data_IF_301754594673
#
_entry.id   IF_301754594673
#
_cell.length_a   1.000
_cell.length_b   1.000
_cell.length_c   1.000
_cell.angle_alpha   90.00
_cell.angle_beta   90.00
_cell.angle_gamma   90.00
#
_symmetry.space_group_name_H-M   'P 1'
#
loop_
_entity.id
_entity.type
_entity.pdbx_description
1 polymer ?
#
# COMPACT_ATOMS: atom_id res chain seq x y z
N UNK A 1 44.34 6.44 -26.41
CA UNK A 1 42.93 5.70 -26.24
C UNK A 1 42.52 6.69 -25.21
N UNK A 2 41.42 7.17 -25.80
CA UNK A 2 40.57 8.50 -25.41
C UNK A 2 39.14 7.05 -25.39
N UNK A 3 38.50 7.10 -24.07
CA UNK A 3 37.42 6.01 -24.24
C UNK A 3 36.28 6.94 -23.96
N UNK A 4 35.20 7.30 -25.13
CA UNK A 4 34.32 8.20 -25.36
C UNK A 4 33.55 7.71 -24.31
N UNK A 5 32.98 8.54 -23.00
CA UNK A 5 31.69 8.56 -22.32
C UNK A 5 30.73 8.84 -23.35
N UNK A 6 29.80 7.96 -23.61
CA UNK A 6 28.34 8.06 -24.48
C UNK A 6 27.57 8.90 -22.87
N UNK A 7 27.05 9.56 -23.14
CA UNK A 7 25.94 10.51 -22.73
C UNK A 7 24.65 9.14 -22.20
N UNK A 8 24.20 9.15 -21.29
CA UNK A 8 23.02 8.29 -21.07
C UNK A 8 21.97 8.94 -21.22
N UNK A 9 21.19 7.87 -22.36
CA UNK A 9 20.08 8.64 -22.89
C UNK A 9 19.17 9.17 -22.03
N UNK A 10 17.97 9.71 -22.29
CA UNK A 10 17.06 10.02 -20.79
C UNK A 10 15.69 8.66 -21.51
N UNK A 11 15.22 8.37 -20.37
CA UNK A 11 14.16 6.73 -20.43
C UNK A 11 13.61 7.58 -21.36
N UNK A 12 12.68 7.00 -22.05
CA UNK A 12 12.16 8.10 -23.52
C UNK A 12 10.18 7.28 -22.81
N UNK A 13 9.67 8.13 -22.82
CA UNK A 13 8.43 8.54 -22.43
C UNK A 13 7.67 6.81 -22.69
N UNK A 14 7.89 6.14 -23.46
CA UNK A 14 7.88 4.55 -23.93
C UNK A 14 7.64 3.78 -22.54
N UNK A 15 8.85 3.79 -21.74
CA UNK A 15 8.99 2.62 -20.80
C UNK A 15 7.92 3.23 -19.34
N UNK A 16 7.74 4.75 -19.58
CA UNK A 16 6.60 5.23 -18.32
C UNK A 16 5.63 4.40 -18.86
N UNK A 17 5.08 4.07 -19.72
CA UNK A 17 3.40 3.83 -20.04
C UNK A 17 3.90 1.75 -20.15
N UNK A 18 4.57 1.51 -20.02
CA UNK A 18 5.12 -0.29 -20.23
C UNK A 18 5.07 -0.46 -18.68
N UNK A 19 5.48 0.49 -17.57
CA UNK A 19 4.88 0.47 -16.08
C UNK A 19 3.89 0.53 -15.84
N UNK A 20 3.01 1.16 -16.60
CA UNK A 20 1.53 0.86 -15.92
C UNK A 20 0.72 0.05 -16.48
N UNK A 21 1.11 -0.80 -17.39
CA UNK A 21 0.49 -1.98 -17.80
C UNK A 21 1.21 -3.31 -16.97
N UNK A 22 1.63 -2.91 -15.54
CA UNK A 22 2.02 -3.50 -14.98
C UNK A 22 1.51 -3.84 -13.28
N UNK A 23 0.23 -2.61 -13.29
CA UNK A 23 0.00 -2.48 -12.12
C UNK A 23 -1.93 -3.15 -12.67
N UNK A 24 -2.28 -4.39 -11.50
CA UNK A 24 -3.23 -5.04 -11.58
C UNK A 24 -4.38 -4.43 -10.43
N UNK A 25 -5.29 -4.12 -10.51
CA UNK A 25 -6.32 -3.99 -9.67
C UNK A 25 -7.69 -4.54 -9.85
N UNK A 26 -8.21 -4.55 -8.88
CA UNK A 26 -9.18 -5.27 -8.37
C UNK A 26 -10.31 -4.90 -7.21
N UNK A 27 -11.50 -4.52 -7.78
CA UNK A 27 -12.50 -4.56 -6.62
C UNK A 27 -13.45 -5.52 -6.48
N UNK A 28 -13.90 -5.87 -5.68
CA UNK A 28 -15.08 -6.33 -4.98
C UNK A 28 -16.24 -6.05 -4.06
N UNK A 29 -17.47 -5.81 -4.22
CA UNK A 29 -18.09 -5.23 -3.57
C UNK A 29 -18.95 -6.46 -2.95
N UNK A 30 -18.63 -6.68 -1.30
CA UNK A 30 -19.67 -7.65 -0.27
C UNK A 30 -20.72 -6.68 0.60
N UNK A 31 -21.26 -8.02 1.34
CA UNK A 31 -22.34 -7.16 1.13
C UNK A 31 -22.43 -6.41 2.94
N UNK A 32 -23.22 -5.36 3.50
CA UNK A 32 -22.60 -4.71 4.23
C UNK A 32 -22.21 -3.60 4.04
N UNK A 33 -22.00 -3.14 3.14
CA UNK A 33 -20.97 -1.96 2.47
C UNK A 33 -19.56 -2.75 2.71
N UNK A 34 -18.83 -3.47 2.78
CA UNK A 34 -17.90 -4.43 2.77
C UNK A 34 -17.13 -3.99 1.26
N UNK A 35 -15.92 -3.94 1.07
CA UNK A 35 -15.04 -3.49 0.00
C UNK A 35 -14.01 -4.57 0.17
N UNK A 36 -13.73 -5.31 -0.62
CA UNK A 36 -12.29 -5.92 -0.75
C UNK A 36 -11.71 -5.87 -1.95
N UNK A 37 -10.38 -5.00 -1.89
CA UNK A 37 -9.38 -4.55 -2.71
C UNK A 37 -8.18 -5.73 -3.10
N UNK A 38 -8.21 -5.46 -4.23
CA UNK A 38 -6.03 -6.13 -4.18
C UNK A 38 -5.71 -5.50 -5.43
N UNK A 39 -4.33 -4.79 -5.02
CA UNK A 39 -3.50 -4.41 -6.28
C UNK A 39 -2.31 -5.11 -6.08
N UNK A 40 -1.81 -5.49 -7.11
CA UNK A 40 -0.66 -6.54 -8.20
C UNK A 40 -0.07 -5.23 -8.66
N UNK A 41 1.53 -5.31 -8.50
CA UNK A 41 2.53 -4.09 -8.72
C UNK A 41 3.91 -5.21 -9.15
N UNK A 42 3.97 -4.99 -10.60
CA UNK A 42 5.74 -5.94 -10.77
C UNK A 42 6.80 -4.26 -10.70
N UNK A 43 7.74 -4.70 -9.95
CA UNK A 43 8.78 -4.06 -9.61
C UNK A 43 10.00 -4.59 -9.73
N UNK A 44 11.01 -3.91 -10.31
CA UNK A 44 12.36 -4.26 -10.11
C UNK A 44 13.57 -4.05 -9.46
N UNK A 45 12.55 -4.38 -8.08
CA UNK A 45 13.43 -3.95 -6.86
C UNK A 45 13.83 -5.50 -5.90
N UNK A 46 14.94 -5.32 -5.34
CA UNK A 46 15.08 -6.65 -4.40
C UNK A 46 14.37 -7.21 -3.32
N UNK A 47 13.19 -7.98 -3.35
CA UNK A 47 12.26 -8.40 -2.38
C UNK A 47 12.69 -8.14 -0.43
N UNK A 48 14.18 -8.18 -0.48
CA UNK A 48 14.63 -7.33 0.89
C UNK A 48 14.41 -6.56 0.91
N UNK A 49 14.84 -5.31 0.40
CA UNK A 49 14.73 -4.03 0.12
C UNK A 49 13.06 -3.50 0.49
N UNK A 50 12.16 -4.32 -0.83
CA UNK A 50 10.50 -3.83 -0.53
C UNK A 50 10.63 -4.17 1.13
N UNK A 51 10.94 -5.38 1.58
CA UNK A 51 10.47 -5.69 3.29
C UNK A 51 11.20 -4.67 4.15
N UNK A 52 11.93 -4.47 4.04
CA UNK A 52 12.89 -3.34 5.07
C UNK A 52 11.91 -2.38 4.82
N UNK A 53 11.26 -1.62 3.69
CA UNK A 53 10.81 -0.54 3.67
C UNK A 53 9.09 -0.52 4.11
N UNK A 54 8.56 -1.68 3.97
CA UNK A 54 7.32 -2.19 4.58
C UNK A 54 7.44 -2.39 6.11
N UNK A 55 8.77 -2.88 6.90
CA UNK A 55 8.63 -2.76 8.00
C UNK A 55 9.02 -1.89 8.87
N UNK A 56 9.63 -0.64 8.27
CA UNK A 56 10.59 0.70 8.68
C UNK A 56 8.74 1.76 9.15
N UNK A 57 7.69 1.21 10.09
CA UNK A 57 6.78 1.50 10.50
C UNK A 57 6.76 2.58 10.68
N UNK A 58 7.84 3.67 11.24
CA UNK A 58 7.50 5.06 11.86
C UNK A 58 8.02 5.61 10.57
N UNK A 59 8.25 5.22 9.41
CA UNK A 59 8.74 5.75 8.09
C UNK A 59 7.90 5.50 7.41
N UNK A 60 6.67 5.03 7.37
CA UNK A 60 5.50 4.49 6.27
C UNK A 60 4.74 5.63 5.25
N UNK A 61 4.65 6.94 6.44
CA UNK A 61 4.18 8.38 5.89
C UNK A 61 5.20 8.96 4.79
N UNK A 62 6.06 8.36 4.70
CA UNK A 62 6.80 8.91 3.59
C UNK A 62 6.45 8.25 2.32
N UNK A 63 6.37 7.21 2.30
CA UNK A 63 6.36 6.10 1.31
C UNK A 63 4.60 5.59 0.92
N UNK A 64 3.61 5.89 1.53
CA UNK A 64 2.22 5.80 1.71
C UNK A 64 1.28 7.28 1.07
N UNK A 65 0.94 7.28 0.50
CA UNK A 65 0.02 8.27 -0.13
C UNK A 65 -0.66 8.58 1.43
N UNK A 66 -1.83 9.84 1.46
CA UNK A 66 -2.54 10.11 2.81
C UNK A 66 -2.58 9.44 3.64
N UNK A 67 -1.09 9.07 3.96
CA UNK A 67 -0.88 8.51 5.17
C UNK A 67 -0.30 9.61 6.05
N UNK A 68 -0.46 10.25 6.79
CA UNK A 68 0.16 11.71 7.48
C UNK A 68 0.62 11.05 8.79
N UNK A 69 0.02 10.16 9.35
CA UNK A 69 0.69 9.22 10.33
C UNK A 69 1.30 7.48 10.88
N UNK A 70 2.53 7.34 10.61
CA UNK A 70 2.77 5.87 11.00
C UNK A 70 3.76 5.78 12.28
N UNK A 71 2.77 5.37 13.31
CA UNK A 71 3.88 4.98 14.71
C UNK A 71 3.34 3.44 15.49
N UNK A 72 5.06 2.95 15.46
CA UNK A 72 5.26 1.73 16.22
C UNK A 72 4.74 1.77 17.76
N UNK A 73 3.43 1.11 17.90
CA UNK A 73 3.41 1.28 19.66
C UNK A 73 4.09 0.31 20.65
N UNK A 74 4.31 -0.86 20.01
CA UNK A 74 4.57 -1.90 20.81
C UNK A 74 5.53 -3.34 19.54
N UNK A 75 6.05 -4.23 20.47
CA UNK A 75 6.33 -4.97 19.35
C UNK A 75 6.56 -6.09 20.24
N UNK A 76 5.87 -7.53 19.87
CA UNK A 76 6.49 -8.77 20.76
C UNK A 76 6.45 -9.72 19.55
N UNK A 77 7.50 -10.03 19.46
CA UNK A 77 8.31 -11.16 18.45
C UNK A 77 8.38 -10.96 17.03
N UNK A 78 7.39 -11.60 16.23
CA UNK A 78 7.05 -11.20 14.99
C UNK A 78 5.35 -10.56 14.65
N UNK A 79 5.21 -9.63 15.75
CA UNK A 79 3.96 -9.30 16.34
C UNK A 79 3.93 -7.48 16.78
N UNK A 80 3.32 -6.83 15.94
CA UNK A 80 4.01 -5.22 16.14
C UNK A 80 2.33 -4.48 16.26
N UNK A 81 2.18 -3.56 16.97
CA UNK A 81 0.80 -2.89 16.60
C UNK A 81 1.64 -1.73 16.46
N UNK A 82 0.42 -0.83 15.58
CA UNK A 82 0.57 0.60 15.21
C UNK A 82 -0.34 1.19 14.89
N UNK A 83 0.15 2.19 14.74
CA UNK A 83 -1.20 3.72 14.93
C UNK A 83 -0.85 4.52 13.64
N UNK A 84 -2.10 4.73 12.78
CA UNK A 84 -1.66 4.88 11.75
C UNK A 84 -3.37 6.27 11.56
N UNK A 85 -2.90 7.28 11.31
CA UNK A 85 -4.33 7.98 10.48
C UNK A 85 -3.59 8.63 8.71
N UNK A 86 -4.81 8.78 7.95
CA UNK A 86 -5.07 9.02 7.08
C UNK A 86 -5.73 10.23 7.00
N UNK A 87 -5.42 10.82 6.09
CA UNK A 87 -6.32 12.26 5.55
C UNK A 87 -6.21 12.21 4.29
N UNK A 88 -7.55 12.81 3.85
CA UNK A 88 -7.91 12.70 2.34
C UNK A 88 -8.82 13.99 1.82
N UNK A 89 -8.91 14.79 0.87
CA UNK A 89 -9.57 16.26 0.92
C UNK A 89 -10.56 15.29 -0.67
N UNK A 90 -12.16 15.69 -0.29
CA UNK A 90 -12.80 15.47 -1.70
C UNK A 90 -13.73 16.85 -1.65
N UNK A 91 -13.60 17.30 -2.84
CA UNK A 91 -14.69 18.21 -2.51
C UNK A 91 -14.87 19.69 -1.85
N UNK A 92 -13.30 19.89 -1.45
CA UNK A 92 -13.29 21.23 -0.49
C UNK A 92 -13.42 20.44 1.41
N UNK A 93 -13.43 19.40 1.46
CA UNK A 93 -13.75 18.26 2.97
C UNK A 93 -13.05 17.61 3.08
N UNK A 94 -12.34 17.73 4.08
CA UNK A 94 -11.14 17.13 4.24
C UNK A 94 -11.69 15.72 5.27
N UNK A 95 -11.17 14.26 4.73
CA UNK A 95 -11.63 13.14 6.00
C UNK A 95 -10.70 12.95 6.57
N UNK A 96 -11.10 12.58 7.92
CA UNK A 96 -9.63 11.55 8.45
C UNK A 96 -10.08 10.02 8.90
N UNK A 97 -9.00 9.30 9.05
CA UNK A 97 -9.20 8.21 9.53
C UNK A 97 -8.24 8.02 10.93
N UNK A 98 -8.24 7.42 11.29
CA UNK A 98 -7.50 6.96 12.62
C UNK A 98 -7.53 5.25 12.68
N UNK A 99 -6.99 4.43 12.92
CA UNK A 99 -6.83 3.26 13.17
C UNK A 99 -5.62 3.01 13.47
N UNK A 100 -5.53 1.49 15.18
CA UNK A 100 -4.75 0.91 15.37
C UNK A 100 -4.63 -0.48 14.75
N UNK A 101 -3.55 -1.04 14.37
CA UNK A 101 -3.22 -2.00 13.95
C UNK A 101 -2.16 -3.14 14.79
N UNK A 102 -2.87 -4.51 14.43
CA UNK A 102 -1.78 -5.66 14.82
C UNK A 102 -1.65 -6.06 13.57
N UNK A 103 -0.10 -5.88 13.24
CA UNK A 103 0.28 -7.03 12.12
C UNK A 103 1.43 -7.95 12.91
N UNK A 104 1.21 -8.87 11.66
CA UNK A 104 1.81 -10.37 12.14
C UNK A 104 2.80 -9.95 10.93
N UNK A 105 4.21 -10.21 10.91
CA UNK A 105 5.28 -10.70 9.77
C UNK A 105 5.68 -12.24 9.60
N UNK A 106 5.50 -12.18 8.73
CA UNK A 106 5.47 -13.64 7.97
C UNK A 106 6.68 -13.75 7.30
N UNK A 107 7.97 -13.78 8.13
CA UNK A 107 8.89 -13.49 7.37
C UNK A 107 9.73 -14.74 6.30
N UNK A 108 9.38 -15.95 6.41
CA UNK A 108 9.45 -17.10 5.26
C UNK A 108 9.00 -17.34 4.35
N UNK A 109 7.73 -16.26 4.28
CA UNK A 109 6.38 -16.32 3.46
C UNK A 109 6.77 -14.45 2.63
N UNK A 110 7.72 -13.61 3.37
CA UNK A 110 7.32 -12.55 2.92
C UNK A 110 6.58 -11.56 3.19
N UNK A 111 5.20 -12.07 3.54
CA UNK A 111 3.67 -11.59 4.19
C UNK A 111 3.64 -11.01 5.38
N UNK A 112 2.93 -9.60 5.18
CA UNK A 112 2.60 -8.97 6.46
C UNK A 112 1.45 -8.61 6.14
N UNK A 113 0.44 -9.30 7.47
CA UNK A 113 -0.83 -9.73 7.42
C UNK A 113 -1.24 -8.45 8.51
N UNK A 114 -1.97 -7.59 8.30
CA UNK A 114 -2.97 -6.65 9.56
C UNK A 114 -4.24 -6.76 9.67
N UNK A 115 -4.53 -6.84 10.78
CA UNK A 115 -5.94 -6.43 11.21
C UNK A 115 -6.32 -5.08 12.02
N UNK A 116 -7.42 -4.50 12.12
CA UNK A 116 -7.33 -3.30 13.08
C UNK A 116 -7.95 -4.11 14.35
N UNK A 117 -7.09 -3.12 15.68
CA UNK A 117 -8.06 -3.68 16.71
C UNK A 117 -8.77 -2.49 17.29
N UNK A 118 -8.57 -1.11 16.85
CA UNK A 118 -9.45 -0.19 17.21
C UNK A 118 -9.56 0.83 16.00
N UNK A 119 -10.34 1.91 15.61
CA UNK A 119 -10.46 2.88 15.11
C UNK A 119 -11.47 3.09 14.08
N UNK A 120 -11.38 4.07 13.07
CA UNK A 120 -12.95 4.37 12.30
C UNK A 120 -13.31 3.82 11.37
N UNK A 121 -13.23 2.42 11.11
CA UNK A 121 -13.62 1.51 10.28
C UNK A 121 -14.32 0.64 11.70
N UNK A 122 -15.19 -0.36 10.52
CA UNK A 122 -16.21 -1.35 11.40
C UNK A 122 -15.15 -2.48 11.15
N UNK A 123 -14.55 -2.60 9.92
CA UNK A 123 -13.40 -3.75 9.51
C UNK A 123 -12.62 -3.05 8.73
N UNK A 124 -11.43 -3.13 8.87
CA UNK A 124 -10.06 -2.71 8.19
C UNK A 124 -9.14 -4.18 8.14
N UNK A 125 -8.51 -4.61 7.26
CA UNK A 125 -7.74 -5.86 7.59
C UNK A 125 -7.40 -6.31 5.86
N UNK A 126 -6.14 -6.84 6.21
CA UNK A 126 -5.28 -7.39 5.10
C UNK A 126 -3.71 -8.24 4.92
N UNK A 127 -3.41 -7.42 4.10
CA UNK A 127 -2.17 -8.20 3.77
C UNK A 127 -1.07 -7.63 2.52
N UNK A 128 0.32 -7.71 2.60
CA UNK A 128 1.16 -7.54 2.16
C UNK A 128 2.25 -8.51 1.39
N UNK A 129 1.97 -9.36 0.08
CA UNK A 129 2.71 -10.27 0.04
C UNK A 129 3.91 -9.53 -0.82
N UNK A 130 5.05 -10.00 -0.93
CA UNK A 130 5.66 -10.27 -1.25
C UNK A 130 6.59 -11.35 -2.57
N UNK A 131 6.59 -11.60 -3.87
CA UNK A 131 6.53 -12.93 -4.22
C UNK A 131 7.80 -12.26 -5.78
N UNK A 132 8.25 -13.18 -5.81
CA UNK A 132 9.69 -13.73 -7.22
C UNK A 132 9.13 -14.24 -8.06
N UNK A 133 9.32 -13.72 -9.38
CA UNK A 133 9.30 -14.93 -11.05
C UNK A 133 10.25 -14.60 -11.77
N UNK A 134 9.74 -15.02 -12.77
CA UNK A 134 11.17 -15.37 -14.05
C UNK A 134 11.18 -13.84 -14.66
N UNK A 135 10.04 -12.50 -14.20
CA UNK A 135 10.27 -11.85 -14.90
C UNK A 135 10.12 -9.87 -13.55
N UNK A 136 10.63 -10.80 -12.44
CA UNK A 136 11.06 -9.85 -11.33
C UNK A 136 10.05 -10.19 -9.99
N UNK A 137 10.34 -8.80 -9.59
CA UNK A 137 9.86 -8.85 -7.83
C UNK A 137 8.24 -8.55 -8.00
N UNK A 138 7.27 -8.84 -7.51
CA UNK A 138 5.92 -8.81 -7.62
C UNK A 138 5.65 -8.02 -6.03
N UNK A 139 4.69 -6.91 -5.50
CA UNK A 139 4.15 -7.10 -4.47
C UNK A 139 2.62 -6.85 -4.49
N UNK A 140 1.82 -7.96 -3.77
CA UNK A 140 0.58 -7.92 -3.97
C UNK A 140 -0.30 -6.92 -2.79
N UNK A 141 -0.77 -6.14 -2.70
CA UNK A 141 -1.46 -5.71 -1.69
C UNK A 141 -2.91 -6.01 -1.61
N UNK A 142 -3.86 -6.46 -0.46
CA UNK A 142 -5.18 -6.78 -0.15
C UNK A 142 -5.54 -5.91 0.76
N UNK A 143 -7.24 -5.86 0.53
CA UNK A 143 -7.49 -4.81 1.94
C UNK A 143 -9.03 -5.11 1.38
N UNK A 144 -9.47 -5.51 3.05
CA UNK A 144 -11.02 -6.29 3.01
C UNK A 144 -11.35 -4.86 4.37
N UNK A 145 -12.15 -3.94 4.09
CA UNK A 145 -12.47 -2.51 4.44
C UNK A 145 -13.82 -2.47 4.30
N UNK A 146 -14.66 -2.11 5.87
CA UNK A 146 -15.96 -1.98 5.72
C UNK A 146 -15.48 -0.76 6.72
N UNK A 147 -16.98 0.56 6.37
CA UNK A 147 -17.16 1.73 7.10
C UNK A 147 -18.00 1.88 7.84
N UNK A 148 -17.77 2.75 8.98
CA UNK A 148 -18.91 3.29 10.02
C UNK A 148 -20.09 4.03 9.06
N UNK A 149 -21.36 3.75 10.08
CA UNK A 149 -22.96 4.98 9.45
C UNK A 149 -22.01 6.11 9.06
N UNK A 150 -22.80 6.38 7.48
CA UNK A 150 -22.23 7.98 7.47
C UNK A 150 -20.62 7.99 6.88
N UNK A 151 -19.80 7.21 6.50
CA UNK A 151 -18.57 7.30 5.93
C UNK A 151 -18.44 7.23 4.62
N UNK A 152 -18.20 8.25 3.73
CA UNK A 152 -18.37 8.39 2.51
C UNK A 152 -17.12 7.01 1.71
N UNK A 153 -17.46 5.76 1.86
CA UNK A 153 -17.05 4.61 1.28
C UNK A 153 -17.03 4.52 0.02
N UNK A 154 -17.65 5.09 -0.56
CA UNK A 154 -18.09 4.86 -2.15
C UNK A 154 -16.59 6.03 -2.80
N UNK A 155 -16.98 7.44 -1.93
CA UNK A 155 -15.57 8.08 -2.47
C UNK A 155 -14.20 7.80 -2.06
N UNK A 156 -14.15 7.08 -0.38
CA UNK A 156 -12.88 6.39 -0.72
C UNK A 156 -12.44 5.47 -1.37
N UNK A 157 -13.44 4.71 -1.54
CA UNK A 157 -12.81 3.70 -2.95
C UNK A 157 -12.40 4.34 -4.37
N UNK A 158 -13.13 5.21 -4.95
CA UNK A 158 -12.49 5.93 -6.06
C UNK A 158 -11.55 6.46 -5.73
N UNK A 159 -10.79 6.86 -4.79
CA UNK A 159 -9.43 7.80 -4.39
C UNK A 159 -8.29 7.01 -4.08
N UNK A 160 -8.92 5.53 -3.51
CA UNK A 160 -7.80 4.17 -3.54
C UNK A 160 -7.24 3.97 -4.59
N UNK A 161 -8.08 3.76 -5.34
CA UNK A 161 -7.98 3.67 -6.76
C UNK A 161 -6.74 4.46 -7.81
N UNK A 162 -7.37 5.80 -7.33
CA UNK A 162 -6.39 7.03 -7.85
C UNK A 162 -5.18 6.94 -7.43
N UNK A 163 -4.64 6.82 -6.04
CA UNK A 163 -3.80 7.29 -5.56
C UNK A 163 -3.09 5.82 -5.60
N UNK A 164 -3.29 4.63 -5.41
CA UNK A 164 -2.41 3.95 -5.33
C UNK A 164 -1.57 3.48 -7.26
N UNK A 165 -2.69 4.30 -7.82
CA UNK A 165 -2.22 4.14 -9.34
C UNK A 165 -1.06 5.16 -9.49
N UNK A 166 -1.41 6.93 -8.98
CA UNK A 166 -0.21 7.85 -9.02
C UNK A 166 0.65 7.32 -7.76
N UNK A 167 0.77 6.96 -6.81
CA UNK A 167 2.02 6.40 -6.02
C UNK A 167 2.24 5.92 -6.14
N UNK A 168 2.38 5.06 -7.16
CA UNK A 168 3.75 4.05 -7.66
C UNK A 168 4.71 4.44 -8.72
N UNK A 169 4.59 5.76 -9.58
CA UNK A 169 5.11 6.37 -9.94
C UNK A 169 6.20 6.82 -9.52
#
# INVERSE_FOLDING_TARGET
MQASLQPLEPLQASDAACLLDTIQQTMERLPGGTRRLAVQLRLGLDPQWIWAVLTDYDQLSRFIPNLQVSRLLWRRANVVGLEQEGAQTFMGLRFKAKVQLELTEHLAEHRLSFVMTKGDFRRFEGAWQIGQDAAGTTLLYELTVQGCVGMPIGLIEQRLQEDLAANLR
#
